data_IF_582043660099
#
_entry.id   IF_582043660099
#
_cell.length_a   1.000
_cell.length_b   1.000
_cell.length_c   1.000
_cell.angle_alpha   90.00
_cell.angle_beta   90.00
_cell.angle_gamma   90.00
#
_symmetry.space_group_name_H-M   'P 1'
#
loop_
_entity.id
_entity.type
_entity.pdbx_description
1 polymer ?
#
# COMPACT_ATOMS: atom_id res chain seq x y z
N UNK A 1 16.12 -20.09 27.62
CA UNK A 1 14.88 -18.97 28.16
C UNK A 1 13.01 -19.52 26.92
N UNK A 2 12.36 -20.28 27.78
CA UNK A 2 11.23 -20.45 27.04
C UNK A 2 10.46 -18.86 26.80
N UNK A 3 10.42 -18.98 25.38
CA UNK A 3 9.26 -18.46 24.70
C UNK A 3 8.10 -18.42 25.38
N UNK A 4 7.30 -18.70 26.23
CA UNK A 4 5.89 -19.06 26.06
C UNK A 4 4.92 -18.65 24.77
N UNK A 5 4.27 -19.10 24.27
CA UNK A 5 3.26 -19.48 23.43
C UNK A 5 2.97 -18.34 22.59
N UNK A 6 3.11 -16.97 23.14
CA UNK A 6 2.84 -16.14 22.99
C UNK A 6 3.36 -15.00 21.84
N UNK A 7 5.40 -15.30 22.13
CA UNK A 7 6.02 -14.31 21.71
C UNK A 7 6.24 -15.41 20.02
N UNK A 8 5.98 -16.66 20.16
CA UNK A 8 5.77 -17.39 18.53
C UNK A 8 4.68 -16.77 17.64
N UNK A 9 3.52 -16.97 18.43
CA UNK A 9 2.20 -16.46 17.53
C UNK A 9 2.57 -14.87 17.06
N UNK A 10 3.38 -13.77 18.51
CA UNK A 10 3.83 -12.55 17.86
C UNK A 10 4.12 -12.57 16.50
N UNK A 11 5.54 -13.63 16.59
CA UNK A 11 6.33 -13.23 15.20
C UNK A 11 5.94 -13.73 14.32
N UNK A 12 4.91 -14.52 13.80
CA UNK A 12 4.21 -15.44 13.22
C UNK A 12 2.99 -13.99 12.13
N UNK A 13 2.74 -13.75 13.15
CA UNK A 13 1.87 -12.21 13.12
C UNK A 13 2.61 -11.09 12.44
N UNK A 14 3.69 -10.64 12.74
CA UNK A 14 4.79 -9.69 12.46
C UNK A 14 5.16 -10.39 11.32
N UNK A 15 5.90 -11.62 10.63
CA UNK A 15 6.11 -11.94 9.71
C UNK A 15 5.01 -12.22 8.57
N UNK A 16 3.32 -12.12 9.00
CA UNK A 16 2.38 -11.62 8.18
C UNK A 16 1.90 -10.45 7.79
N UNK A 17 2.08 -9.77 8.89
CA UNK A 17 1.80 -8.26 8.83
C UNK A 17 2.78 -7.34 7.91
N UNK A 18 4.11 -7.16 8.70
CA UNK A 18 4.56 -6.38 8.26
C UNK A 18 4.99 -6.53 6.64
N UNK A 19 5.21 -7.59 6.37
CA UNK A 19 5.31 -7.48 4.14
C UNK A 19 4.30 -6.72 3.60
N UNK A 20 2.82 -7.20 4.49
CA UNK A 20 1.81 -6.65 4.00
C UNK A 20 1.78 -5.24 3.72
N UNK A 21 2.35 -4.67 5.22
CA UNK A 21 2.61 -2.69 5.42
C UNK A 21 3.29 -2.48 4.34
N UNK A 22 4.40 -2.89 4.31
CA UNK A 22 5.40 -2.61 3.15
C UNK A 22 5.01 -2.29 2.16
N UNK A 23 4.24 -3.55 1.64
CA UNK A 23 3.80 -3.52 0.16
C UNK A 23 2.53 -2.29 0.07
N UNK A 24 2.06 -2.13 0.69
CA UNK A 24 0.73 -0.78 1.10
C UNK A 24 1.79 0.32 0.50
N UNK A 25 2.68 0.16 1.48
CA UNK A 25 3.88 1.96 1.55
C UNK A 25 4.56 1.71 0.29
N UNK A 26 4.94 0.91 -0.67
CA UNK A 26 5.38 1.13 -2.03
C UNK A 26 4.54 1.41 -2.88
N UNK A 27 3.01 0.95 -3.17
CA UNK A 27 1.59 0.90 -3.41
C UNK A 27 1.57 2.83 -3.67
N UNK A 28 1.29 3.43 -2.45
CA UNK A 28 0.87 5.06 -1.99
C UNK A 28 2.26 6.05 -1.60
N UNK A 29 3.02 6.09 -3.38
CA UNK A 29 4.00 6.63 -3.43
C UNK A 29 3.89 8.09 -4.42
N UNK A 30 4.71 8.85 -3.95
CA UNK A 30 5.05 10.51 -4.81
C UNK A 30 3.15 11.15 -4.21
N UNK A 31 2.39 11.76 -5.07
CA UNK A 31 1.26 12.49 -4.32
C UNK A 31 0.48 11.81 -3.82
N UNK A 32 0.58 10.47 -3.39
CA UNK A 32 -0.58 9.55 -3.07
C UNK A 32 -0.01 9.19 -1.58
N UNK A 33 1.10 9.69 -1.02
CA UNK A 33 1.85 8.79 -0.16
C UNK A 33 0.91 9.26 1.29
N UNK A 34 0.11 10.61 1.30
CA UNK A 34 -0.89 10.85 2.07
C UNK A 34 -1.95 9.93 2.37
N UNK A 35 -2.20 8.81 1.15
CA UNK A 35 -3.52 8.08 1.63
C UNK A 35 -2.73 6.92 2.55
N UNK A 36 -1.50 6.08 2.49
CA UNK A 36 -0.79 5.29 3.02
C UNK A 36 -1.46 5.20 4.75
N UNK A 37 -2.03 6.01 4.90
CA UNK A 37 -2.58 6.82 6.78
C UNK A 37 -3.85 6.41 6.87
N UNK A 38 -4.47 6.79 5.62
CA UNK A 38 -5.91 6.92 6.10
C UNK A 38 -7.02 5.64 6.21
N UNK A 39 -8.22 5.48 6.67
CA UNK A 39 -8.80 4.76 7.18
C UNK A 39 -8.96 4.66 8.79
N UNK A 40 -9.55 3.66 9.22
CA UNK A 40 -10.06 2.93 10.82
C UNK A 40 -8.14 1.61 11.00
N UNK A 41 -8.37 1.96 12.11
CA UNK A 41 -7.55 1.03 12.16
C UNK A 41 -7.51 -0.18 12.21
N UNK A 42 -8.54 -0.64 12.24
CA UNK A 42 -8.95 -1.79 12.04
C UNK A 42 -9.10 -2.40 10.51
N UNK A 43 -9.48 -1.11 9.38
CA UNK A 43 -9.18 -1.56 8.13
C UNK A 43 -7.95 -1.72 7.86
N UNK A 44 -7.38 -0.78 7.96
CA UNK A 44 -5.76 -0.75 7.34
C UNK A 44 -4.66 -1.79 8.14
N UNK A 45 -5.35 -2.85 9.23
CA UNK A 45 -5.00 -3.89 9.67
C UNK A 45 -5.21 -5.31 8.82
N UNK A 46 -6.32 -5.29 8.48
CA UNK A 46 -7.14 -6.10 7.69
C UNK A 46 -6.68 -6.59 6.29
N UNK A 47 -6.54 -5.04 5.74
CA UNK A 47 -5.83 -4.83 4.32
C UNK A 47 -3.97 -5.36 4.17
N UNK A 48 -3.47 -4.85 5.59
CA UNK A 48 -1.55 -5.23 5.71
C UNK A 48 -2.12 -7.01 6.02
N UNK A 49 -2.72 -7.49 6.13
CA UNK A 49 -2.73 -8.93 6.23
C UNK A 49 -3.10 -9.61 5.18
N UNK A 50 -4.11 -9.36 4.27
CA UNK A 50 -4.58 -9.19 3.05
C UNK A 50 -3.28 -9.19 2.15
N UNK A 51 -2.86 -8.09 2.29
CA UNK A 51 -1.90 -8.28 1.34
C UNK A 51 -0.10 -8.90 1.66
N UNK A 52 -0.30 -9.29 3.15
CA UNK A 52 0.76 -10.10 3.89
C UNK A 52 0.51 -11.41 2.88
N UNK A 53 -0.42 -11.91 3.31
CA UNK A 53 -0.49 -13.12 2.86
C UNK A 53 -0.13 -13.22 0.72
N UNK A 54 -0.57 -12.02 0.16
CA UNK A 54 -0.17 -12.29 -1.39
C UNK A 54 1.33 -12.11 -1.23
N UNK A 55 2.15 -11.20 -0.52
CA UNK A 55 3.37 -11.54 -0.38
C UNK A 55 4.18 -12.77 -0.36
N UNK A 56 3.66 -13.32 1.08
CA UNK A 56 3.74 -14.36 1.30
C UNK A 56 3.66 -15.88 -0.04
N UNK A 57 2.69 -15.71 -0.43
CA UNK A 57 2.70 -16.43 -1.68
C UNK A 57 3.51 -16.25 -2.89
N UNK A 58 4.09 -15.16 -2.95
CA UNK A 58 4.21 -14.72 -4.07
C UNK A 58 6.34 -15.15 -3.86
N UNK A 59 6.41 -14.80 -2.46
CA UNK A 59 7.71 -14.97 -1.93
C UNK A 59 8.31 -16.50 -1.86
N UNK A 60 7.28 -17.39 -1.28
CA UNK A 60 7.03 -18.90 -1.61
C UNK A 60 7.63 -19.17 -2.89
N UNK A 61 6.67 -18.92 -3.57
CA UNK A 61 6.67 -19.62 -5.33
C UNK A 61 8.55 -19.20 -5.83
N UNK A 62 8.97 -17.63 -5.47
CA UNK A 62 10.17 -17.04 -5.92
C UNK A 62 10.91 -17.81 -5.42
N UNK A 63 10.88 -18.59 -3.96
CA UNK A 63 12.27 -19.01 -3.54
C UNK A 63 12.04 -20.57 -4.08
N UNK A 64 10.85 -21.56 -4.04
CA UNK A 64 10.33 -22.42 -4.57
C UNK A 64 11.64 -22.99 -5.65
N UNK A 65 11.48 -21.66 -6.51
CA UNK A 65 11.87 -21.69 -7.91
C UNK A 65 13.13 -21.45 -8.21
N UNK A 66 13.48 -20.69 -7.27
CA UNK A 66 15.17 -20.08 -6.93
C UNK A 66 16.18 -21.33 -5.87
N UNK A 67 15.47 -22.27 -5.10
CA UNK A 67 16.23 -23.28 -4.11
C UNK A 67 15.27 -24.99 -4.65
N UNK A 68 14.32 -24.76 -5.28
CA UNK A 68 14.10 -26.05 -6.04
C UNK A 68 13.24 -27.00 -5.05
N UNK A 69 12.78 -25.79 -3.66
CA UNK A 69 11.82 -26.66 -2.63
C UNK A 69 10.19 -26.47 -3.39
N UNK A 70 9.72 -27.57 -3.42
CA UNK A 70 8.65 -28.15 -3.75
C UNK A 70 7.30 -27.76 -2.33
N UNK A 71 5.95 -27.83 -2.57
CA UNK A 71 5.38 -28.10 -1.17
C UNK A 71 5.12 -29.16 -0.96
N UNK A 72 5.85 -30.52 -1.16
CA UNK A 72 6.02 -31.55 -0.66
C UNK A 72 7.32 -31.53 0.15
N UNK A 73 7.71 -30.67 0.20
CA UNK A 73 9.21 -30.32 0.87
C UNK A 73 9.35 -29.60 2.13
N UNK A 74 7.78 -29.00 2.21
CA UNK A 74 7.51 -28.06 3.20
C UNK A 74 6.12 -28.49 4.00
N UNK A 75 5.46 -29.27 3.35
CA UNK A 75 4.80 -30.09 4.05
C UNK A 75 4.86 -30.73 5.38
N UNK A 76 5.86 -31.63 5.27
CA UNK A 76 6.27 -31.86 6.13
C UNK A 76 6.86 -31.52 7.49
N UNK A 77 8.16 -30.41 7.44
CA UNK A 77 8.37 -29.05 8.31
C UNK A 77 6.76 -28.32 8.71
N UNK A 78 6.04 -28.02 8.12
CA UNK A 78 4.41 -27.43 8.41
C UNK A 78 3.76 -28.75 9.29
N UNK A 79 3.72 -29.49 8.97
CA UNK A 79 3.04 -30.32 9.77
C UNK A 79 3.80 -30.72 11.32
N UNK A 80 4.92 -30.81 11.16
CA UNK A 80 6.07 -30.95 12.12
C UNK A 80 5.66 -29.57 13.37
N UNK A 81 5.28 -28.39 12.63
CA UNK A 81 5.51 -26.69 13.36
C UNK A 81 3.77 -27.03 14.10
N UNK A 82 2.58 -27.36 13.11
CA UNK A 82 1.63 -27.44 13.40
C UNK A 82 1.47 -28.42 14.94
N UNK A 83 1.81 -29.76 15.06
CA UNK A 83 2.04 -30.82 15.98
C UNK A 83 2.79 -29.62 17.21
N UNK A 84 3.93 -29.38 16.97
CA UNK A 84 4.57 -28.63 18.11
C UNK A 84 3.68 -27.83 18.52
N UNK A 85 3.12 -26.54 17.97
CA UNK A 85 2.17 -26.11 18.33
C UNK A 85 1.12 -26.26 18.99
N UNK A 86 0.26 -27.48 18.80
CA UNK A 86 -0.53 -28.33 19.47
C UNK A 86 -0.32 -29.12 20.45
N UNK A 87 0.65 -29.13 20.64
CA UNK A 87 1.64 -30.37 21.66
C UNK A 87 2.37 -29.45 22.82
N UNK A 88 2.44 -28.02 22.70
CA UNK A 88 2.66 -27.34 23.45
C UNK A 88 4.82 -27.65 23.59
N UNK A 89 4.97 -28.51 22.56
CA UNK A 89 6.50 -29.30 22.71
C UNK A 89 7.58 -28.40 21.79
N UNK A 90 7.89 -27.60 22.01
CA UNK A 90 8.81 -26.26 21.50
C UNK A 90 10.16 -27.66 21.14
N UNK A 91 10.24 -27.86 20.00
CA UNK A 91 11.91 -27.73 20.03
C UNK A 91 12.49 -26.81 19.87
N UNK A 92 13.75 -27.03 20.98
CA UNK A 92 15.55 -26.14 21.08
C UNK A 92 15.40 -25.22 19.68
N UNK A 93 14.81 -23.78 19.74
CA UNK A 93 15.39 -23.35 18.40
C UNK A 93 16.88 -22.63 18.34
N UNK A 94 17.44 -23.58 17.59
CA UNK A 94 18.74 -23.48 17.20
C UNK A 94 19.28 -22.07 16.40
N UNK A 95 20.27 -21.68 16.50
CA UNK A 95 20.37 -20.02 16.04
C UNK A 95 20.61 -20.16 14.72
N UNK A 96 20.73 -21.22 13.61
CA UNK A 96 20.69 -21.52 12.27
C UNK A 96 19.04 -21.47 11.83
N UNK A 97 18.52 -21.57 13.12
CA UNK A 97 16.77 -21.27 12.30
C UNK A 97 16.35 -19.83 12.63
N UNK A 98 17.07 -19.08 13.38
CA UNK A 98 16.69 -18.20 13.44
C UNK A 98 17.60 -17.13 12.25
N UNK A 99 18.40 -17.47 11.78
CA UNK A 99 19.24 -16.94 10.42
C UNK A 99 18.48 -16.99 9.69
N UNK A 100 17.84 -18.50 9.03
CA UNK A 100 17.31 -18.76 7.99
C UNK A 100 15.72 -17.89 8.06
N UNK A 101 15.20 -17.71 9.11
CA UNK A 101 13.96 -17.13 9.35
C UNK A 101 13.69 -15.27 9.06
N UNK A 102 15.12 -14.99 9.36
CA UNK A 102 15.60 -13.61 8.91
C UNK A 102 15.83 -13.13 7.40
N UNK A 103 16.83 -13.88 6.92
CA UNK A 103 17.23 -14.45 5.84
C UNK A 103 15.48 -14.48 4.73
N UNK A 104 14.79 -15.13 5.41
CA UNK A 104 13.61 -15.05 4.41
C UNK A 104 12.51 -13.75 5.14
N UNK A 105 12.74 -13.12 5.92
CA UNK A 105 11.79 -12.07 6.14
C UNK A 105 12.09 -10.75 5.70
N UNK A 106 13.60 -10.55 5.37
CA UNK A 106 14.46 -9.99 4.94
C UNK A 106 13.80 -9.69 2.96
N UNK A 107 14.00 -11.21 2.52
CA UNK A 107 13.57 -11.57 1.15
C UNK A 107 12.19 -11.09 0.59
N UNK A 108 10.89 -11.37 1.78
CA UNK A 108 10.08 -11.30 1.62
C UNK A 108 9.59 -9.45 1.52
N UNK A 109 10.33 -8.82 2.70
CA UNK A 109 10.40 -7.32 2.33
C UNK A 109 10.80 -6.77 1.04
N UNK A 110 11.59 -7.59 0.27
CA UNK A 110 12.08 -6.98 -1.12
C UNK A 110 11.13 -7.70 -2.29
N UNK A 111 10.68 -8.78 -1.62
CA UNK A 111 9.48 -9.08 -2.45
C UNK A 111 8.05 -8.09 -2.43
N UNK A 112 7.77 -7.66 -1.32
CA UNK A 112 6.78 -6.75 -0.70
C UNK A 112 7.22 -5.29 -1.29
N UNK A 113 8.20 -4.82 -1.34
CA UNK A 113 8.52 -3.60 -1.73
C UNK A 113 8.49 -3.74 -3.37
N UNK A 114 9.05 -4.46 -4.19
CA UNK A 114 9.37 -4.30 -5.54
C UNK A 114 7.41 -5.07 -6.02
N UNK A 115 6.72 -5.36 -5.44
CA UNK A 115 5.09 -5.88 -6.15
C UNK A 115 4.75 -4.23 -5.53
N UNK A 116 4.78 -3.65 -5.00
CA UNK A 116 4.05 -2.44 -4.51
C UNK A 116 4.83 -1.41 -5.34
N UNK A 117 6.01 -1.09 -5.79
CA UNK A 117 6.62 -0.24 -6.88
C UNK A 117 5.72 -0.89 -8.11
N UNK A 118 6.01 -2.12 -8.84
CA UNK A 118 5.25 -2.34 -9.68
C UNK A 118 4.32 -2.34 -10.19
N UNK A 119 3.28 -2.35 -8.78
CA UNK A 119 1.76 -2.58 -8.60
C UNK A 119 1.54 -1.28 -9.38
N UNK A 120 2.20 -0.31 -8.55
CA UNK A 120 1.84 1.18 -8.41
C UNK A 120 2.04 1.71 -10.30
N UNK A 121 3.06 1.27 -10.61
CA UNK A 121 3.95 1.82 -11.87
C UNK A 121 2.73 1.13 -13.01
N UNK A 122 2.27 -0.37 -12.67
CA UNK A 122 0.98 -0.74 -13.85
C UNK A 122 0.50 -0.15 -13.88
N UNK A 123 -0.81 0.07 -12.86
CA UNK A 123 -1.66 1.27 -12.45
C UNK A 123 -1.49 2.22 -13.16
N UNK A 124 -0.94 3.10 -12.92
CA UNK A 124 -0.37 4.53 -13.20
C UNK A 124 -0.30 4.41 -14.84
N UNK A 125 0.69 3.40 -15.23
CA UNK A 125 1.36 3.27 -16.92
C UNK A 125 -0.13 3.50 -17.56
N UNK A 126 -0.85 2.52 -17.41
CA UNK A 126 -2.61 1.82 -17.85
C UNK A 126 -3.45 2.47 -17.69
N UNK A 127 -3.49 3.52 -16.64
CA UNK A 127 -4.37 4.65 -16.38
C UNK A 127 -5.27 3.76 -15.09
N UNK A 128 -4.87 2.75 -15.18
CA UNK A 128 -5.98 1.66 -14.75
C UNK A 128 -7.14 2.11 -13.20
N UNK A 129 -6.17 2.80 -12.40
CA UNK A 129 -7.03 4.12 -11.37
C UNK A 129 -8.09 5.01 -12.33
N UNK A 130 -8.26 5.04 -13.21
CA UNK A 130 -9.11 5.88 -13.96
C UNK A 130 -10.32 5.21 -14.37
N UNK A 131 -9.66 4.34 -14.96
CA UNK A 131 -10.80 3.12 -15.60
C UNK A 131 -11.76 2.26 -14.66
N UNK A 132 -11.01 2.12 -13.84
CA UNK A 132 -11.60 1.04 -12.35
C UNK A 132 -11.71 1.93 -11.10
N UNK A 133 -13.25 1.70 -10.63
CA UNK A 133 -13.08 2.48 -9.55
C UNK A 133 -12.47 1.79 -8.04
N UNK A 134 -12.60 0.56 -8.34
CA UNK A 134 -10.98 -0.24 -7.42
C UNK A 134 -9.97 -0.02 -6.90
N UNK A 135 -9.68 0.55 -7.94
CA UNK A 135 -8.22 1.25 -7.87
C UNK A 135 -7.74 2.54 -7.80
N UNK A 136 -8.88 2.66 -7.90
CA UNK A 136 -8.75 4.43 -8.09
C UNK A 136 -8.35 5.11 -6.22
N UNK A 137 -6.93 6.19 -6.25
CA UNK A 137 -6.59 6.97 -5.53
C UNK A 137 -7.87 7.68 -5.22
N UNK A 138 -7.65 7.93 -3.76
CA UNK A 138 -8.51 8.83 -2.82
C UNK A 138 -8.36 10.49 -3.59
N UNK A 139 -7.18 10.64 -3.72
CA UNK A 139 -6.32 12.05 -4.57
C UNK A 139 -7.41 12.84 -5.53
N UNK A 140 -8.76 12.92 -5.22
CA UNK A 140 -9.39 13.44 -6.52
C UNK A 140 -8.86 14.90 -7.14
N UNK A 141 -8.64 15.48 -6.46
CA UNK A 141 -7.48 17.00 -7.05
C UNK A 141 -6.34 16.93 -7.95
N UNK A 142 -5.97 15.26 -7.73
CA UNK A 142 -4.59 15.25 -8.49
C UNK A 142 -5.20 14.84 -10.05
N UNK A 143 -6.36 13.82 -9.95
CA UNK A 143 -7.20 13.39 -10.95
C UNK A 143 -7.70 14.79 -11.67
N UNK A 144 -8.12 16.21 -11.16
CA UNK A 144 -8.48 17.17 -11.80
C UNK A 144 -7.38 17.98 -12.69
N UNK A 145 -6.53 17.98 -11.62
CA UNK A 145 -5.63 19.19 -11.96
C UNK A 145 -4.24 18.44 -12.95
N UNK A 146 -4.08 17.31 -13.15
CA UNK A 146 -3.57 16.33 -13.97
C UNK A 146 -4.32 16.35 -15.62
N UNK A 147 -5.57 16.33 -15.63
CA UNK A 147 -6.27 16.18 -16.69
C UNK A 147 -7.09 14.32 -16.82
N UNK A 148 -6.87 13.86 -15.78
CA UNK A 148 -6.70 12.28 -15.56
C UNK A 148 -8.06 12.08 -15.79
N UNK A 149 -9.27 13.14 -14.81
CA UNK A 149 -10.82 12.86 -14.49
C UNK A 149 -11.24 12.99 -16.02
N UNK A 150 -10.85 13.32 -17.16
CA UNK A 150 -11.55 12.62 -18.54
C UNK A 150 -11.70 11.17 -18.79
N UNK A 151 -10.83 10.30 -18.44
CA UNK A 151 -10.93 9.09 -18.59
C UNK A 151 -11.60 8.53 -17.51
N UNK A 152 -12.17 9.52 -16.76
CA UNK A 152 -13.24 8.55 -16.07
C UNK A 152 -14.41 8.10 -16.08
N UNK A 153 -15.10 7.34 -15.77
CA UNK A 153 -16.59 6.80 -16.52
C UNK A 153 -17.47 8.04 -16.68
N UNK A 154 -17.43 8.88 -15.77
CA UNK A 154 -18.52 9.79 -15.09
C UNK A 154 -18.20 11.32 -16.12
N UNK A 155 -16.99 11.16 -16.97
CA UNK A 155 -16.63 12.52 -17.94
C UNK A 155 -16.01 12.10 -19.31
N UNK A 156 -16.73 10.84 -19.74
CA UNK A 156 -16.52 10.21 -20.84
C UNK A 156 -16.84 10.97 -22.47
N UNK A 157 -17.79 11.72 -21.70
CA UNK A 157 -18.55 12.78 -23.12
C UNK A 157 -17.17 14.30 -23.34
N UNK A 158 -16.33 13.34 -22.64
CA UNK A 158 -15.52 14.99 -22.68
C UNK A 158 -14.54 14.56 -24.29
N UNK A 159 -14.30 15.81 -24.86
CA UNK A 159 -12.83 15.38 -25.48
C UNK A 159 -11.17 15.25 -25.06
N UNK A 160 -10.52 13.90 -25.13
CA UNK A 160 -9.51 13.36 -24.82
C UNK A 160 -8.90 13.73 -24.95
N UNK A 161 -7.84 14.29 -24.74
CA UNK A 161 -6.41 14.96 -24.98
C UNK A 161 -5.52 15.30 -23.76
N UNK A 162 -4.47 15.96 -23.95
CA UNK A 162 -3.09 16.28 -22.92
C UNK A 162 -3.74 17.30 -22.14
N UNK A 163 -4.14 17.54 -20.51
CA UNK A 163 -4.18 18.63 -20.35
C UNK A 163 -2.94 19.13 -20.10
N UNK A 164 -2.87 20.81 -20.59
CA UNK A 164 -1.40 21.52 -20.58
C UNK A 164 -1.48 22.16 -19.46
N UNK A 165 -2.32 23.23 -19.06
CA UNK A 165 -2.71 24.15 -17.81
C UNK A 165 -3.90 23.84 -17.44
N UNK A 166 -3.83 24.57 -16.20
CA UNK A 166 -5.07 24.41 -15.09
C UNK A 166 -5.40 25.90 -14.79
N UNK A 167 -6.43 25.94 -14.97
CA UNK A 167 -6.69 27.58 -14.63
C UNK A 167 -7.78 27.23 -13.51
N UNK A 168 -7.75 27.87 -12.32
CA UNK A 168 -8.52 28.20 -11.22
C UNK A 168 -9.02 29.47 -10.60
N UNK A 169 -10.28 29.30 -10.40
CA UNK A 169 -10.97 30.40 -9.67
C UNK A 169 -11.26 29.74 -8.53
N UNK A 170 -10.79 31.04 -7.06
CA UNK A 170 -10.69 30.48 -5.84
C UNK A 170 -11.20 31.46 -5.44
N UNK A 171 -12.12 31.09 -4.20
CA UNK A 171 -13.41 31.85 -3.93
C UNK A 171 -12.95 32.01 -2.21
N UNK A 172 -12.26 33.06 -1.83
CA UNK A 172 -11.78 33.18 -0.51
C UNK A 172 -12.99 34.11 0.62
N UNK A 173 -13.28 33.33 1.39
CA UNK A 173 -13.35 33.76 2.75
C UNK A 173 -12.81 34.52 3.63
N UNK A 174 -13.26 36.19 4.13
CA UNK A 174 -12.14 36.85 4.68
C UNK A 174 -13.08 36.87 5.80
N UNK A 175 -12.91 36.58 6.83
CA UNK A 175 -13.38 36.44 8.21
C UNK A 175 -14.02 38.13 8.81
N UNK A 176 -12.75 39.29 8.06
CA UNK A 176 -13.25 40.48 8.58
C UNK A 176 -14.36 41.38 7.49
N UNK A 177 -15.59 41.17 7.88
CA UNK A 177 -16.42 42.05 6.99
C UNK A 177 -17.00 41.62 5.82
N UNK A 178 -17.82 40.53 5.73
CA UNK A 178 -18.29 39.78 4.61
C UNK A 178 -18.05 39.68 3.20
N UNK A 179 -16.83 40.50 3.28
CA UNK A 179 -15.96 40.64 1.78
C UNK A 179 -15.76 39.02 0.94
N UNK A 180 -16.43 38.40 -0.47
CA UNK A 180 -16.01 37.55 -0.31
C UNK A 180 -14.80 38.07 -1.79
N UNK A 181 -13.33 37.54 -1.70
CA UNK A 181 -12.40 37.61 -2.48
C UNK A 181 -12.05 36.58 -3.82
N UNK A 182 -12.61 36.62 -4.88
CA UNK A 182 -12.47 35.50 -5.94
C UNK A 182 -10.99 36.30 -6.28
N UNK A 183 -10.00 35.04 -7.12
CA UNK A 183 -8.99 35.03 -6.61
C UNK A 183 -8.68 34.05 -8.38
N UNK A 184 -8.00 34.46 -9.40
CA UNK A 184 -7.94 33.58 -10.84
C UNK A 184 -6.78 33.54 -11.18
N UNK A 185 -6.09 32.14 -11.33
CA UNK A 185 -5.46 31.98 -12.21
C UNK A 185 -4.51 30.93 -12.43
N UNK A 186 -3.25 30.71 -13.05
CA UNK A 186 -2.98 29.33 -13.37
C UNK A 186 -2.44 28.83 -11.79
N UNK A 187 -2.90 27.44 -12.16
CA UNK A 187 -2.11 26.26 -11.12
C UNK A 187 -0.89 25.61 -11.31
N UNK A 188 0.16 25.99 -10.68
CA UNK A 188 1.61 25.54 -10.95
C UNK A 188 1.85 24.30 -10.26
N UNK A 189 1.31 24.54 -8.70
CA UNK A 189 1.49 23.67 -7.67
C UNK A 189 0.67 23.88 -6.79
N UNK A 190 0.23 22.43 -5.74
CA UNK A 190 -0.75 22.62 -4.99
C UNK A 190 0.04 21.43 -3.61
N UNK A 191 -0.81 21.61 -2.46
CA UNK A 191 -0.56 20.62 -1.23
C UNK A 191 -2.21 20.58 -0.73
N UNK A 192 -2.36 19.56 -0.58
CA UNK A 192 -3.53 18.90 0.27
C UNK A 192 -3.08 18.30 1.92
N UNK A 193 -4.20 18.78 2.88
CA UNK A 193 -3.81 18.46 3.95
C UNK A 193 -4.81 17.42 4.11
N UNK A 194 -4.97 16.04 5.09
CA UNK A 194 -5.29 15.07 5.25
C UNK A 194 -6.48 14.82 5.53
N UNK A 195 -7.36 15.99 5.78
CA UNK A 195 -9.10 15.89 5.82
C UNK A 195 -9.25 16.13 4.44
N UNK A 196 -10.33 15.89 4.54
CA UNK A 196 -11.05 15.84 2.95
C UNK A 196 -11.08 17.36 2.56
N UNK A 197 -11.19 18.00 1.90
CA UNK A 197 -11.62 18.66 0.70
C UNK A 197 -11.25 20.26 0.90
N UNK A 198 -9.77 20.57 1.41
CA UNK A 198 -8.97 21.94 1.48
C UNK A 198 -7.88 21.97 1.00
N UNK A 199 -7.51 22.91 -0.02
CA UNK A 199 -6.31 23.03 -0.77
C UNK A 199 -5.67 24.45 0.27
N UNK A 200 -4.92 24.10 0.59
CA UNK A 200 -3.58 25.26 1.02
C UNK A 200 -2.46 25.66 0.10
N UNK A 201 -2.56 26.95 -0.20
CA UNK A 201 -1.26 27.25 -0.80
C UNK A 201 0.15 27.30 -0.02
N UNK A 202 1.04 26.83 -0.65
CA UNK A 202 2.12 26.79 -0.43
C UNK A 202 3.22 27.62 -0.87
N UNK A 203 3.86 28.93 0.12
CA UNK A 203 4.40 29.86 -0.16
C UNK A 203 6.31 28.80 -0.85
#
# INVERSE_FOLDING_TARGET
MEFPVSATSVIFVVLLIVPGVVLKRFYFQGHFTKEFGIGIFADRLITSIFLGILVQIVSFLLLGKIYGFTFETIKKPATMAYESVTTAKFHEVTSQHLWVAFGYLITSLVVAATLGQVAHLLVRALRLDSRFSLLRFNNQWYYFFRGDIIYSKNFRSLPKGKVIETYVDIILNMEEGGKHKMVSGFLSDYSIRQRPANLRRSF
#
